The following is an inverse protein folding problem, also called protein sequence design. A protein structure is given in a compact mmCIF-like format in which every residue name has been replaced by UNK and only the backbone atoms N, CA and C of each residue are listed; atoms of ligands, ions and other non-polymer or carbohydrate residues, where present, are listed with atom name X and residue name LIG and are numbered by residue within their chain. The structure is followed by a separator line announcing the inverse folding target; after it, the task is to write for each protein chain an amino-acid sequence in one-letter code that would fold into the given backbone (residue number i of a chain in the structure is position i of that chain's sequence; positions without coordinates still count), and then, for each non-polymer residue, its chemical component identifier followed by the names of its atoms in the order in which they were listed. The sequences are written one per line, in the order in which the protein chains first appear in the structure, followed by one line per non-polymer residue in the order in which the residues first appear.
data_IF_317786671392
#
_entry.id   IF_317786671392
#
_cell.length_a   1.000
_cell.length_b   1.000
_cell.length_c   1.000
_cell.angle_alpha   90.00
_cell.angle_beta   90.00
_cell.angle_gamma   90.00
#
_symmetry.space_group_name_H-M   'P 1'
#
loop_
_entity.id
_entity.type
_entity.pdbx_description
1 polymer ?
#
# COMPACT_ATOMS: atom_id res chain seq x y z
N UNK A 1 11.91 -12.22 4.45
CA UNK A 1 12.67 -10.61 5.30
C UNK A 1 11.61 -9.83 5.49
N UNK A 2 12.02 -9.74 3.66
CA UNK A 2 11.26 -7.86 3.45
C UNK A 2 9.94 -7.57 3.82
N UNK A 3 8.71 -8.71 4.05
CA UNK A 3 7.49 -8.54 4.57
C UNK A 3 7.13 -8.29 6.33
N UNK A 4 8.28 -8.91 6.52
CA UNK A 4 8.27 -8.96 8.08
C UNK A 4 9.09 -7.37 8.71
N UNK A 5 10.01 -6.50 8.11
CA UNK A 5 10.10 -5.50 8.12
C UNK A 5 9.34 -4.18 7.72
N UNK A 6 8.53 -4.91 6.47
CA UNK A 6 7.36 -3.91 6.43
C UNK A 6 6.77 -3.44 7.81
N UNK A 7 5.72 -5.13 7.95
CA UNK A 7 5.09 -4.71 8.75
C UNK A 7 5.49 -4.38 10.35
N UNK A 8 6.42 -4.44 10.44
CA UNK A 8 7.59 -3.59 11.57
C UNK A 8 7.01 -1.94 11.47
N UNK A 9 7.44 -1.38 9.74
CA UNK A 9 7.85 -0.19 9.62
C UNK A 9 6.27 0.49 9.67
N UNK A 10 5.21 -0.10 9.17
CA UNK A 10 3.80 0.12 9.02
C UNK A 10 3.07 0.59 10.51
N UNK A 11 3.68 -0.34 11.53
CA UNK A 11 3.23 -0.13 12.99
C UNK A 11 3.47 1.40 13.44
N UNK A 12 4.89 1.30 12.78
CA UNK A 12 5.67 2.56 13.47
C UNK A 12 4.93 3.83 13.00
N UNK A 13 4.95 4.39 11.55
CA UNK A 13 4.32 4.76 10.63
C UNK A 13 3.12 4.96 11.25
N UNK A 14 2.06 4.37 11.80
CA UNK A 14 0.57 4.50 12.39
C UNK A 14 1.07 4.75 13.76
N UNK A 15 2.05 4.68 14.98
CA UNK A 15 1.80 4.64 16.21
C UNK A 15 2.17 6.81 15.57
N UNK A 16 3.47 6.82 15.52
CA UNK A 16 4.29 8.11 15.15
C UNK A 16 3.21 9.04 14.17
N UNK A 17 2.06 8.52 13.72
CA UNK A 17 1.31 9.66 12.94
C UNK A 17 -0.03 9.70 13.79
N UNK A 18 -0.23 8.89 14.65
CA UNK A 18 -1.25 9.26 15.49
C UNK A 18 -0.80 10.05 16.52
N UNK A 19 0.20 9.78 16.99
CA UNK A 19 0.91 10.80 17.93
C UNK A 19 1.21 12.14 17.67
N UNK A 20 1.31 12.16 16.19
CA UNK A 20 1.70 13.91 15.53
C UNK A 20 0.51 14.28 15.34
N UNK A 21 -0.54 14.13 15.27
CA UNK A 21 -1.81 14.59 14.70
C UNK A 21 -2.70 14.97 15.95
N UNK A 22 -2.23 14.25 17.07
CA UNK A 22 -2.80 14.86 18.37
C UNK A 22 -2.24 16.20 19.02
N UNK A 23 -0.22 16.21 18.19
CA UNK A 23 0.47 16.95 18.95
C UNK A 23 0.27 17.97 18.44
N UNK A 24 -0.07 18.38 17.20
CA UNK A 24 -0.46 19.71 16.03
C UNK A 24 -1.68 20.37 15.13
N UNK A 25 -2.51 19.58 15.93
CA UNK A 25 -4.32 20.16 15.57
C UNK A 25 -4.26 19.59 13.86
N UNK A 26 -3.54 18.89 13.78
CA UNK A 26 -3.48 19.02 11.53
C UNK A 26 -4.75 17.47 11.93
N UNK A 27 -5.56 17.65 10.91
CA UNK A 27 -6.39 16.58 10.18
C UNK A 27 -5.90 15.56 9.65
N UNK A 28 -5.93 14.58 9.94
CA UNK A 28 -5.65 13.24 9.75
C UNK A 28 -5.41 12.97 7.85
N UNK A 29 -5.71 13.96 6.70
CA UNK A 29 -5.62 14.12 6.02
C UNK A 29 -4.83 15.16 5.61
N UNK A 30 -4.42 16.50 6.30
CA UNK A 30 -3.29 16.99 6.02
C UNK A 30 -1.88 16.39 6.48
N UNK A 31 -1.94 15.78 7.30
CA UNK A 31 -1.04 15.09 7.69
C UNK A 31 -0.26 13.75 6.53
N UNK A 32 -1.45 12.91 5.99
CA UNK A 32 -1.28 12.26 5.23
C UNK A 32 -0.56 12.68 3.90
N UNK A 33 -1.51 14.09 3.37
CA UNK A 33 -0.61 14.67 2.34
C UNK A 33 0.30 15.17 2.11
N UNK A 34 0.87 15.78 3.71
CA UNK A 34 2.60 15.63 3.84
C UNK A 34 3.37 14.23 3.86
N UNK A 35 2.90 13.06 4.49
CA UNK A 35 3.51 12.40 4.34
C UNK A 35 3.86 11.46 2.79
N UNK A 36 2.47 11.71 1.86
CA UNK A 36 2.58 11.75 0.52
C UNK A 36 3.91 12.10 -0.37
N UNK A 37 3.90 13.88 0.22
CA UNK A 37 5.09 14.45 -0.61
C UNK A 37 6.38 14.37 -0.23
N UNK A 38 6.84 14.27 0.87
CA UNK A 38 8.07 13.52 1.74
C UNK A 38 8.12 12.31 0.82
N UNK A 39 7.08 11.44 1.20
CA UNK A 39 7.51 9.74 0.31
C UNK A 39 7.80 9.96 -0.83
N UNK A 40 7.53 10.84 -1.71
CA UNK A 40 7.74 10.97 -2.96
C UNK A 40 9.20 12.03 -3.18
N UNK A 41 9.47 12.24 -2.53
CA UNK A 41 10.61 12.93 -2.52
C UNK A 41 12.40 12.54 -1.74
N UNK A 42 11.89 11.52 -1.28
CA UNK A 42 12.94 10.70 -0.66
C UNK A 42 12.55 9.19 -1.81
N UNK A 43 11.57 8.74 -2.12
CA UNK A 43 11.55 7.52 -3.26
C UNK A 43 12.47 7.87 -4.56
N UNK A 44 11.92 8.76 -4.96
CA UNK A 44 11.91 9.39 -6.26
C UNK A 44 14.06 9.19 -6.60
N UNK A 45 14.82 9.84 -5.92
CA UNK A 45 16.14 9.32 -5.55
C UNK A 45 16.57 7.96 -6.11
N UNK A 46 16.30 7.36 -4.97
CA UNK A 46 16.41 6.06 -4.93
C UNK A 46 15.55 4.77 -5.66
N UNK A 47 14.75 5.23 -6.33
CA UNK A 47 14.17 4.62 -7.69
C UNK A 47 15.49 4.48 -8.84
N UNK A 48 15.55 5.88 -8.90
CA UNK A 48 16.45 6.65 -10.00
C UNK A 48 18.15 5.81 -9.66
N UNK A 49 18.27 5.32 -8.71
CA UNK A 49 19.29 4.73 -8.15
C UNK A 49 19.81 3.30 -8.14
N UNK A 50 18.51 2.49 -7.42
CA UNK A 50 18.43 1.37 -7.78
C UNK A 50 17.90 0.64 -9.45
N UNK A 51 16.91 1.38 -9.79
CA UNK A 51 16.51 0.69 -11.22
C UNK A 51 16.62 0.98 -12.20
N UNK A 52 17.42 2.56 -11.83
CA UNK A 52 17.57 3.18 -13.27
C UNK A 52 16.62 3.34 -14.52
N UNK A 53 16.79 3.98 -15.67
CA UNK A 53 15.89 4.01 -17.18
C UNK A 53 15.74 2.34 -17.13
N UNK A 54 16.79 1.99 -17.76
CA UNK A 54 17.25 0.75 -18.43
C UNK A 54 15.85 -0.88 -17.90
N UNK A 55 16.15 -0.67 -16.69
CA UNK A 55 15.09 -1.65 -15.85
C UNK A 55 13.45 -1.42 -16.17
N UNK A 56 13.57 -0.23 -16.27
CA UNK A 56 12.13 0.10 -16.56
C UNK A 56 11.61 0.02 -17.94
N UNK A 57 12.54 0.28 -18.81
CA UNK A 57 11.94 0.37 -19.83
C UNK A 57 11.52 -1.05 -20.38
N UNK A 58 12.77 -2.08 -19.79
CA UNK A 58 12.63 -3.28 -20.34
C UNK A 58 11.08 -3.85 -19.08
N UNK A 59 10.87 -3.45 -17.95
CA UNK A 59 9.53 -4.17 -17.97
C UNK A 59 8.53 -3.60 -18.32
N UNK A 60 8.28 -2.44 -18.58
CA UNK A 60 7.45 -2.01 -19.53
C UNK A 60 7.31 -2.44 -21.09
N UNK A 61 7.99 -2.86 -21.15
CA UNK A 61 8.08 -3.83 -23.22
C UNK A 61 7.39 -5.19 -22.63
N UNK A 62 8.29 -5.86 -21.38
CA UNK A 62 7.79 -7.23 -21.19
C UNK A 62 6.49 -6.97 -20.74
N UNK A 63 5.49 -5.97 -20.04
CA UNK A 63 3.91 -5.92 -19.47
C UNK A 63 3.65 -5.16 -20.67
N UNK A 64 3.99 -4.89 -21.81
CA UNK A 64 3.55 -4.50 -23.11
C UNK A 64 3.19 -5.80 -23.56
N UNK A 65 4.14 -6.71 -23.78
CA UNK A 65 3.79 -8.18 -24.58
C UNK A 65 3.04 -9.09 -23.58
N UNK A 66 2.60 -8.89 -22.55
CA UNK A 66 2.03 -10.11 -21.89
C UNK A 66 0.55 -9.96 -21.72
N UNK A 67 0.51 -8.44 -21.63
CA UNK A 67 -0.90 -7.35 -20.99
C UNK A 67 -1.58 -6.86 -22.11
N UNK A 68 -0.44 -6.34 -23.12
CA UNK A 68 -1.38 -5.13 -24.48
C UNK A 68 -1.25 -3.60 -23.74
N UNK A 69 -1.33 -3.16 -24.86
CA UNK A 69 -1.81 -1.62 -24.23
C UNK A 69 -2.22 -1.01 -23.31
N UNK A 70 -3.35 -1.93 -23.30
CA UNK A 70 -4.46 -1.25 -21.62
C UNK A 70 -3.46 -1.22 -20.40
N UNK A 71 -2.24 -1.85 -20.27
CA UNK A 71 -1.40 -1.83 -19.34
C UNK A 71 -1.17 -0.67 -18.88
N UNK A 72 -1.30 0.57 -19.08
CA UNK A 72 -1.15 1.85 -18.34
C UNK A 72 -2.21 2.30 -17.62
N UNK A 73 -3.73 2.06 -18.43
CA UNK A 73 -4.51 2.24 -17.76
C UNK A 73 -5.07 1.58 -16.71
N UNK A 74 -4.30 0.44 -16.32
CA UNK A 74 -4.26 -0.50 -15.29
C UNK A 74 -3.67 -0.19 -14.14
N UNK A 75 -2.15 0.38 -14.83
CA UNK A 75 -1.25 1.18 -13.76
C UNK A 75 -1.69 2.48 -13.26
N UNK A 76 -2.73 2.91 -13.92
CA UNK A 76 -3.11 4.52 -13.12
C UNK A 76 -4.10 4.08 -12.20
N UNK A 77 -5.43 3.10 -12.76
CA UNK A 77 -6.49 2.59 -11.99
C UNK A 77 -5.95 2.69 -10.69
N UNK A 78 -5.06 1.23 -10.77
CA UNK A 78 -4.17 0.91 -9.57
C UNK A 78 -3.12 1.73 -9.04
N UNK A 79 -3.12 3.24 -8.94
CA UNK A 79 -2.02 3.99 -8.72
C UNK A 79 -3.48 4.84 -7.96
N UNK A 80 -4.73 4.98 -8.35
CA UNK A 80 -5.90 6.33 -7.90
C UNK A 80 -6.31 5.19 -6.87
N UNK A 81 -6.80 3.54 -6.96
CA UNK A 81 -7.17 3.10 -6.06
C UNK A 81 -6.27 2.85 -4.47
N UNK A 82 -4.97 2.71 -4.94
CA UNK A 82 -3.98 3.17 -4.27
C UNK A 82 -3.79 4.51 -2.78
N UNK A 83 -4.12 5.08 -4.30
CA UNK A 83 -4.18 6.69 -3.10
C UNK A 83 -5.14 6.90 -2.15
N UNK A 84 -6.56 6.34 -2.90
CA UNK A 84 -7.76 6.88 -2.14
C UNK A 84 -7.77 5.82 -0.96
N UNK A 85 -7.20 4.56 -0.97
CA UNK A 85 -7.19 3.32 0.34
C UNK A 85 -6.37 4.35 1.06
N UNK A 86 -5.45 4.71 0.79
CA UNK A 86 -4.21 5.42 2.27
C UNK A 86 -5.14 6.26 2.98
N UNK A 87 -5.88 7.80 1.60
CA UNK A 87 -6.46 8.66 2.44
C UNK A 87 -7.17 8.53 3.76
N UNK A 88 -8.50 6.98 2.65
CA UNK A 88 -9.66 6.50 3.80
C UNK A 88 -8.85 6.32 4.96
N UNK A 89 -7.58 5.23 4.66
CA UNK A 89 -6.96 4.42 6.15
C UNK A 89 -6.55 5.71 6.99
N UNK A 90 -5.77 6.98 6.48
CA UNK A 90 -5.47 8.01 7.50
C UNK A 90 -6.90 8.95 8.02
N UNK A 91 -8.10 8.67 7.43
CA UNK A 91 -9.12 9.12 7.55
C UNK A 91 -9.67 8.37 8.51
N UNK A 92 -9.42 7.22 8.67
CA UNK A 92 -9.98 6.13 9.84
C UNK A 92 -9.48 5.85 10.88
N UNK A 93 -8.32 6.13 10.43
CA UNK A 93 -6.88 6.47 11.49
C UNK A 93 -7.23 7.94 12.35
N UNK A 94 -7.74 8.43 12.33
CA UNK A 94 -8.31 10.03 13.00
C UNK A 94 -9.32 9.87 14.05
N UNK A 95 -10.25 8.80 13.20
CA UNK A 95 -10.98 8.74 14.13
C UNK A 95 -11.55 7.22 15.24
N UNK A 96 -10.40 6.14 15.00
CA UNK A 96 -10.08 5.10 15.68
C UNK A 96 -8.84 4.87 16.29
N UNK A 97 -8.90 4.10 17.26
CA UNK A 97 -7.68 3.95 17.61
C UNK A 97 -6.45 3.04 17.25
N UNK A 98 -5.77 3.59 17.04
CA UNK A 98 -4.32 2.60 16.09
C UNK A 98 -4.38 0.99 16.32
N UNK A 99 -5.05 0.60 17.21
CA UNK A 99 -5.48 -0.96 17.61
C UNK A 99 -6.54 -1.60 16.85
N UNK A 100 -7.80 -0.94 16.77
CA UNK A 100 -8.65 -0.91 16.21
C UNK A 100 -8.21 -0.85 14.19
N UNK A 101 -7.82 0.14 14.16
CA UNK A 101 -7.37 0.57 12.57
C UNK A 101 -6.27 -0.64 12.36
N UNK A 102 -5.51 -1.30 13.46
CA UNK A 102 -4.31 -2.98 13.04
C UNK A 102 -5.45 -3.91 12.52
N UNK A 103 -6.69 -3.85 13.57
CA UNK A 103 -7.43 -5.46 13.30
C UNK A 103 -8.34 -4.91 11.78
N UNK A 104 -8.70 -3.98 11.81
CA UNK A 104 -9.16 -3.60 10.00
C UNK A 104 -8.22 -3.96 9.05
N UNK A 105 -6.90 -3.89 9.11
CA UNK A 105 -6.18 -3.85 8.37
C UNK A 105 -5.75 -5.39 8.06
N UNK A 106 -5.79 -6.44 9.41
CA UNK A 106 -5.54 -7.96 8.95
C UNK A 106 -7.37 -8.28 8.85
N UNK A 107 -8.40 -8.03 8.60
CA UNK A 107 -9.20 -8.16 7.80
C UNK A 107 -9.44 -7.97 6.48
N UNK A 108 -8.80 -6.78 6.07
CA UNK A 108 -8.36 -6.40 4.53
C UNK A 108 -7.83 -7.06 4.41
N UNK A 109 -6.75 -7.84 5.05
CA UNK A 109 -5.90 -8.90 4.24
C UNK A 109 -6.46 -10.33 3.76
N UNK A 110 -7.69 -10.87 5.11
CA UNK A 110 -8.26 -12.21 4.91
C UNK A 110 -9.20 -11.81 3.54
N UNK A 111 -10.05 -10.83 3.67
CA UNK A 111 -10.59 -10.43 2.31
C UNK A 111 -9.66 -10.78 1.10
N UNK A 112 -8.82 -10.20 0.60
CA UNK A 112 -7.83 -10.47 -0.05
C UNK A 112 -7.63 -11.81 0.06
N UNK A 113 -6.99 -12.67 0.50
CA UNK A 113 -6.56 -14.09 0.24
C UNK A 113 -8.06 -14.91 -0.34
N UNK A 114 -9.49 -14.76 0.87
CA UNK A 114 -10.62 -15.18 0.25
C UNK A 114 -10.84 -14.56 -1.21
N UNK A 115 -10.05 -13.85 -2.01
CA UNK A 115 -11.12 -13.23 -3.21
C UNK A 115 -10.06 -13.79 -4.08
N UNK A 116 -8.84 -13.80 -3.53
CA UNK A 116 -8.14 -14.51 -4.30
C UNK A 116 -8.21 -15.55 -4.97
N UNK A 117 -8.12 -16.52 -3.62
CA UNK A 117 -8.54 -18.22 -3.94
C UNK A 117 -10.14 -18.95 -4.54
N UNK A 118 -11.22 -17.93 -4.53
CA UNK A 118 -12.26 -17.94 -5.15
C UNK A 118 -11.85 -17.73 -6.98
N UNK A 119 -11.20 -16.61 -7.16
CA UNK A 119 -11.06 -16.02 -8.23
C UNK A 119 -9.90 -17.10 -8.85
N UNK A 120 -8.91 -17.71 -8.45
CA UNK A 120 -7.63 -17.79 -9.05
C UNK A 120 -7.81 -19.55 -8.95
N UNK A 121 -8.90 -20.14 -8.32
CA UNK A 121 -8.58 -21.30 -7.88
C UNK A 121 -7.22 -21.97 -7.73
N UNK A 122 -6.79 -21.02 -6.71
CA UNK A 122 -5.50 -21.35 -6.02
C UNK A 122 -5.79 -22.68 -5.03
N UNK A 123 -5.12 -24.24 -4.99
CA UNK A 123 -5.43 -25.18 -4.59
C UNK A 123 -5.11 -24.79 -2.86
N UNK A 124 -6.17 -24.71 -2.10
CA UNK A 124 -5.73 -24.54 -0.54
C UNK A 124 -5.86 -26.15 -0.17
N UNK A 125 -4.90 -26.51 0.73
CA UNK A 125 -5.02 -27.37 1.85
C UNK A 125 -5.68 -27.13 3.06
N UNK A 126 -6.59 -28.58 3.18
CA UNK A 126 -7.72 -27.29 4.36
C UNK A 126 -6.69 -27.43 5.69
N UNK A 127 -5.48 -27.69 6.08
CA UNK A 127 -4.59 -27.16 7.17
C UNK A 127 -4.57 -25.74 6.92
N UNK A 128 -4.40 -25.01 5.39
CA UNK A 128 -4.25 -23.94 5.65
C UNK A 128 -5.48 -22.63 5.48
N UNK A 129 -6.59 -23.66 5.62
CA UNK A 129 -8.03 -22.57 5.38
C UNK A 129 -8.59 -22.54 7.21
N UNK A 130 -7.54 -23.27 8.42
CA UNK A 130 -7.52 -23.25 9.37
C UNK A 130 -7.21 -22.54 9.98
#
# INVERSE_FOLDING_TARGET
MGAMISNLAFVFRNIFSKRGMKGKSVSGMNYYACLSMLSLLILTPFTFAMEGPQMWEAGLQTALTQVGPNIIWWVVAQSVFYHLYNQVSYMSLDQISPLTFSVGNTMKRISVIVSSIIIFRTPVQPVNAL
#
